data_IF_172199482530
#
_entry.id   IF_172199482530
#
_cell.length_a   1.000
_cell.length_b   1.000
_cell.length_c   1.000
_cell.angle_alpha   90.00
_cell.angle_beta   90.00
_cell.angle_gamma   90.00
#
_symmetry.space_group_name_H-M   'P 1'
#
loop_
_entity.id
_entity.type
_entity.pdbx_description
1 polymer ?
#
# COMPACT_ATOMS: atom_id res chain seq x y z
N UNK A 1 20.47 -12.65 9.57
CA UNK A 1 19.90 -10.94 9.78
C UNK A 1 20.53 -9.75 9.47
N UNK A 2 20.17 -9.29 7.94
CA UNK A 2 20.87 -8.37 7.08
C UNK A 2 19.82 -7.20 7.18
N UNK A 3 20.41 -6.37 7.86
CA UNK A 3 19.88 -5.09 7.60
C UNK A 3 19.64 -4.74 5.83
N UNK A 4 18.13 -4.57 5.71
CA UNK A 4 18.08 -3.90 4.25
C UNK A 4 18.81 -2.36 4.03
N UNK A 5 19.62 -2.11 2.66
CA UNK A 5 20.17 -1.23 2.53
C UNK A 5 19.46 0.17 2.98
N UNK A 6 20.23 1.08 3.49
CA UNK A 6 20.13 2.39 3.77
C UNK A 6 19.67 2.96 2.59
N UNK A 7 18.54 3.18 1.93
CA UNK A 7 18.03 3.92 1.14
C UNK A 7 18.86 5.25 1.07
N UNK A 8 19.26 5.68 0.26
CA UNK A 8 20.23 7.56 0.47
C UNK A 8 19.28 8.40 -0.26
N UNK A 9 17.99 8.47 -0.25
CA UNK A 9 16.71 8.92 -0.34
C UNK A 9 16.69 9.99 1.16
N UNK A 10 16.52 11.27 1.83
CA UNK A 10 16.40 11.82 2.55
C UNK A 10 14.70 10.87 3.28
N UNK A 11 14.56 10.75 4.12
CA UNK A 11 13.06 10.21 4.87
C UNK A 11 12.93 11.22 4.68
N UNK A 12 11.33 11.19 4.23
CA UNK A 12 10.47 11.78 4.33
C UNK A 12 9.61 12.76 5.06
N UNK A 13 9.34 13.54 5.17
CA UNK A 13 8.84 14.48 6.16
C UNK A 13 7.51 13.86 6.42
N UNK A 14 6.58 14.33 7.41
CA UNK A 14 5.30 14.65 7.50
C UNK A 14 4.06 15.21 6.67
N UNK A 15 5.27 16.62 6.77
CA UNK A 15 4.59 17.51 5.76
C UNK A 15 4.54 16.83 4.58
N UNK A 16 6.17 16.13 3.66
CA UNK A 16 5.45 16.04 2.73
C UNK A 16 4.44 14.35 2.34
N UNK A 17 4.58 13.97 3.29
CA UNK A 17 3.61 12.68 3.16
C UNK A 17 2.04 13.68 3.10
N UNK A 18 1.88 14.29 3.73
CA UNK A 18 0.65 15.04 4.12
C UNK A 18 0.28 16.57 3.11
N UNK A 19 1.01 16.45 2.62
CA UNK A 19 1.18 17.80 1.33
C UNK A 19 -0.01 17.77 0.17
N UNK A 20 -1.04 18.76 0.33
CA UNK A 20 -2.59 18.85 0.08
C UNK A 20 -3.47 18.48 0.55
N UNK A 21 -2.82 17.47 1.71
CA UNK A 21 -4.31 16.75 2.77
C UNK A 21 -4.51 17.92 3.84
N UNK A 22 -3.33 17.98 4.16
CA UNK A 22 -3.53 18.77 5.76
C UNK A 22 -2.16 19.38 5.87
N UNK A 23 -2.41 20.52 6.51
CA UNK A 23 -1.04 21.43 7.30
C UNK A 23 -0.43 20.56 8.16
N UNK A 24 0.79 19.85 7.99
CA UNK A 24 1.63 19.61 8.92
C UNK A 24 3.25 19.69 9.40
N UNK A 25 3.46 19.35 10.67
CA UNK A 25 5.44 20.17 10.60
C UNK A 25 6.17 19.09 9.89
N UNK A 26 7.44 19.39 9.47
CA UNK A 26 8.41 19.17 8.53
C UNK A 26 9.17 17.73 9.95
N UNK A 27 8.78 17.10 9.96
CA UNK A 27 8.95 16.10 11.12
C UNK A 27 9.72 14.77 10.24
N UNK A 28 10.73 14.11 10.68
CA UNK A 28 10.91 13.18 10.01
C UNK A 28 10.31 11.56 10.11
N UNK A 29 9.75 10.84 9.16
CA UNK A 29 9.27 9.82 9.11
C UNK A 29 9.98 8.81 8.75
N UNK A 30 9.94 7.45 9.99
CA UNK A 30 11.01 6.44 9.01
C UNK A 30 10.24 5.06 9.01
N UNK A 31 8.99 5.50 9.20
CA UNK A 31 7.74 4.08 8.83
C UNK A 31 6.27 4.63 8.92
N UNK A 32 5.44 3.87 8.37
CA UNK A 32 4.11 3.83 7.99
C UNK A 32 3.19 3.36 8.05
N UNK A 33 1.96 3.25 9.44
CA UNK A 33 1.38 2.02 9.25
C UNK A 33 -0.17 2.05 9.73
N UNK A 34 -1.25 1.45 9.30
CA UNK A 34 -2.36 1.50 9.87
C UNK A 34 -2.44 0.39 10.64
N UNK A 35 -1.67 -0.39 11.13
CA UNK A 35 -2.08 -1.36 12.06
C UNK A 35 -1.09 -1.18 13.29
N UNK A 36 -1.70 -0.93 14.37
CA UNK A 36 -0.79 -0.88 15.32
C UNK A 36 0.17 -1.69 16.33
N UNK A 37 -0.07 -3.17 16.01
CA UNK A 37 0.72 -4.04 15.90
C UNK A 37 2.14 -4.42 14.96
N UNK A 38 1.95 -3.55 14.26
CA UNK A 38 3.09 -3.53 13.34
C UNK A 38 3.53 -1.71 12.96
N UNK A 39 3.64 -1.24 14.07
CA UNK A 39 4.28 0.09 14.51
C UNK A 39 5.49 0.10 15.31
N UNK A 40 6.13 0.74 14.88
CA UNK A 40 7.89 0.90 15.18
C UNK A 40 8.36 2.21 15.38
N UNK A 41 9.46 2.42 16.56
CA UNK A 41 9.33 3.77 16.56
C UNK A 41 10.17 4.67 15.42
N UNK A 42 9.60 6.14 15.80
CA UNK A 42 9.89 7.48 15.04
C UNK A 42 8.39 6.80 13.73
N UNK A 43 7.86 5.76 13.24
CA UNK A 43 6.28 5.82 12.40
C UNK A 43 5.18 6.78 12.74
N UNK A 44 4.53 7.06 11.65
CA UNK A 44 3.61 7.86 11.28
C UNK A 44 2.41 6.74 11.47
N UNK A 45 1.59 7.05 12.70
CA UNK A 45 0.84 5.80 12.98
C UNK A 45 -0.49 6.56 11.70
N UNK A 46 -1.39 5.79 10.74
CA UNK A 46 -2.50 6.73 10.00
C UNK A 46 -3.70 5.53 10.97
N UNK A 47 -4.12 6.51 12.22
CA UNK A 47 -5.78 6.09 12.38
C UNK A 47 -6.84 5.79 11.54
N UNK A 48 -7.17 5.33 11.00
CA UNK A 48 -8.56 5.52 9.80
C UNK A 48 -9.33 4.20 10.55
N UNK A 49 -10.43 4.55 10.35
CA UNK A 49 -11.81 3.58 10.63
C UNK A 49 -11.42 2.52 9.72
N UNK A 50 -11.50 1.01 10.91
CA UNK A 50 -11.34 -0.04 10.21
C UNK A 50 -13.18 -1.16 10.53
N UNK A 51 -13.20 -2.24 10.16
CA UNK A 51 -14.61 -2.67 9.70
C UNK A 51 -14.94 -3.19 10.97
N UNK A 52 -14.15 -2.79 12.24
CA UNK A 52 -15.17 -3.19 13.85
C UNK A 52 -14.83 -2.38 14.70
N UNK A 53 -13.74 -1.28 14.51
CA UNK A 53 -13.16 -0.36 15.34
C UNK A 53 -12.03 0.64 14.65
N UNK A 54 -12.32 1.65 15.27
CA UNK A 54 -11.46 2.71 14.62
C UNK A 54 -9.92 2.87 15.39
N UNK A 55 -8.94 3.29 14.26
CA UNK A 55 -7.73 3.06 14.07
C UNK A 55 -7.34 4.05 16.04
N UNK A 56 -8.04 4.94 16.50
CA UNK A 56 -8.02 6.07 17.63
C UNK A 56 -7.94 4.99 18.59
N UNK A 57 -8.72 3.86 18.65
CA UNK A 57 -9.11 2.95 19.71
C UNK A 57 -7.83 2.25 20.06
N UNK A 58 -6.58 2.68 19.38
CA UNK A 58 -5.42 1.40 19.27
C UNK A 58 -4.19 2.88 19.54
N UNK A 59 -4.94 4.07 20.36
CA UNK A 59 -4.04 5.14 20.71
C UNK A 59 -2.86 4.73 21.40
N UNK A 60 -3.20 4.14 22.58
CA UNK A 60 -2.53 3.71 23.32
C UNK A 60 -1.21 2.67 23.36
N UNK A 61 -1.73 1.78 22.66
CA UNK A 61 -0.63 1.09 21.63
C UNK A 61 0.48 1.66 20.79
N UNK A 62 -0.07 2.20 19.79
CA UNK A 62 0.71 3.04 19.16
C UNK A 62 1.58 3.83 19.59
N UNK A 63 1.16 4.87 20.96
CA UNK A 63 2.11 5.64 21.97
C UNK A 63 3.13 4.75 22.35
N UNK A 64 3.12 3.71 22.87
CA UNK A 64 3.70 2.54 23.55
C UNK A 64 4.62 2.27 22.54
N UNK A 65 4.76 1.87 21.08
CA UNK A 65 5.87 2.12 20.15
C UNK A 65 6.51 2.88 19.81
N UNK A 66 6.24 4.27 19.88
CA UNK A 66 7.38 5.39 19.50
C UNK A 66 6.86 5.90 18.20
N UNK A 67 5.58 5.58 18.30
CA UNK A 67 5.52 6.71 16.96
C UNK A 67 5.42 8.63 16.92
N UNK A 68 6.33 8.57 15.58
CA UNK A 68 6.47 10.09 15.76
C UNK A 68 5.27 11.06 15.52
N UNK A 69 4.43 10.67 14.53
CA UNK A 69 2.67 11.61 14.86
C UNK A 69 1.85 10.29 14.32
N UNK A 70 0.35 11.41 14.75
CA UNK A 70 -0.38 10.34 14.28
C UNK A 70 -1.45 11.27 13.24
N UNK A 71 -1.53 10.48 11.94
CA UNK A 71 -2.58 11.18 11.09
C UNK A 71 -3.95 10.54 11.58
N UNK A 72 -4.76 11.06 11.86
CA UNK A 72 -6.23 10.53 11.77
C UNK A 72 -7.81 10.80 11.23
N UNK A 73 -8.48 10.05 10.96
CA UNK A 73 -9.42 10.35 9.35
C UNK A 73 -10.47 10.81 10.51
N UNK A 74 -10.40 12.53 10.56
CA UNK A 74 -11.51 13.54 10.58
C UNK A 74 -12.66 13.46 10.44
N UNK A 75 -13.59 12.72 9.60
CA UNK A 75 -14.52 12.08 9.11
C UNK A 75 -15.29 11.11 9.56
N UNK A 76 -14.51 10.39 10.52
CA UNK A 76 -15.54 9.16 11.30
C UNK A 76 -14.82 9.32 12.68
N UNK A 77 -13.26 9.75 13.01
CA UNK A 77 -13.40 9.76 14.42
C UNK A 77 -13.67 11.45 15.33
N UNK A 78 -13.09 11.02 16.61
CA UNK A 78 -13.34 12.48 17.10
C UNK A 78 -11.53 13.03 17.72
N UNK A 79 -11.43 13.85 18.10
CA UNK A 79 -9.80 14.62 17.73
C UNK A 79 -9.71 13.79 19.54
N UNK A 80 -8.32 13.26 19.34
CA UNK A 80 -7.55 12.84 20.57
C UNK A 80 -7.08 14.06 20.58
N UNK A 81 -7.08 14.20 22.46
CA UNK A 81 -6.42 14.86 23.07
C UNK A 81 -5.10 14.96 22.90
N UNK A 82 -4.39 15.95 23.69
CA UNK A 82 -2.94 16.43 23.79
C UNK A 82 -2.27 14.61 24.21
N UNK A 83 -1.55 14.21 23.10
CA UNK A 83 -1.23 12.52 23.53
C UNK A 83 0.51 12.85 23.61
N UNK A 84 1.41 14.15 23.20
CA UNK A 84 2.70 14.51 23.49
C UNK A 84 2.92 13.99 21.96
N UNK A 85 2.85 14.13 21.34
CA UNK A 85 3.30 14.00 19.50
C UNK A 85 2.35 14.82 18.67
N UNK A 86 2.43 15.24 17.26
CA UNK A 86 1.54 15.42 16.58
C UNK A 86 0.58 14.89 16.00
N UNK A 87 -0.74 15.69 16.19
CA UNK A 87 -1.73 15.06 16.16
C UNK A 87 -2.19 15.58 14.67
N UNK A 88 -2.71 15.35 13.60
CA UNK A 88 -3.05 15.96 12.54
C UNK A 88 -4.53 15.15 11.65
N UNK A 89 -5.46 15.97 11.53
CA UNK A 89 -6.98 16.30 11.72
C UNK A 89 -6.45 15.98 9.55
N UNK A 90 -6.78 14.20 9.05
CA UNK A 90 -6.76 14.72 7.43
C UNK A 90 -8.37 13.90 7.30
N UNK A 91 -9.11 14.63 6.15
CA UNK A 91 -10.26 14.57 6.00
C UNK A 91 -10.54 13.15 5.31
N UNK A 92 -11.15 12.18 5.43
CA UNK A 92 -10.82 11.08 4.00
C UNK A 92 -9.76 10.20 4.29
N UNK A 93 -9.16 10.08 5.40
CA UNK A 93 -7.42 9.62 5.32
C UNK A 93 -7.43 8.20 5.27
N UNK A 94 -8.65 7.63 4.82
CA UNK A 94 -8.98 6.47 4.50
C UNK A 94 -8.66 6.29 2.67
N UNK A 95 -8.85 7.04 2.32
CA UNK A 95 -9.26 7.04 0.73
C UNK A 95 -7.66 7.89 0.45
N UNK A 96 -7.25 8.21 1.74
CA UNK A 96 -5.40 9.23 1.23
C UNK A 96 -4.46 7.80 1.22
N UNK A 97 -4.64 6.93 1.84
CA UNK A 97 -3.58 5.42 2.24
C UNK A 97 -2.71 5.83 1.42
N UNK A 98 -3.29 5.05 0.08
CA UNK A 98 -2.42 4.47 -1.37
C UNK A 98 -1.60 5.71 -1.82
N UNK A 99 -1.72 7.24 -1.81
CA UNK A 99 -0.87 8.50 -2.13
C UNK A 99 -0.08 8.47 -1.04
N UNK A 100 -0.49 8.36 0.29
CA UNK A 100 0.35 8.77 1.08
C UNK A 100 1.74 7.63 1.01
N UNK A 101 1.11 6.12 1.12
CA UNK A 101 2.40 5.42 1.39
C UNK A 101 2.90 5.38 0.22
N UNK A 102 2.44 5.54 -1.22
CA UNK A 102 3.11 5.74 -2.45
C UNK A 102 4.16 6.86 -2.02
N UNK A 103 3.73 8.16 -1.52
CA UNK A 103 4.80 9.27 -1.40
C UNK A 103 5.90 8.74 -0.38
N UNK A 104 5.40 7.74 0.62
CA UNK A 104 6.42 7.33 1.59
C UNK A 104 7.71 6.23 1.10
N UNK A 105 6.79 5.42 0.08
CA UNK A 105 7.81 4.53 -0.63
C UNK A 105 8.92 4.77 -2.08
N UNK A 106 8.65 6.24 -1.61
CA UNK A 106 8.91 7.07 -3.41
C UNK A 106 8.78 6.57 -4.76
N UNK A 107 7.36 6.29 -4.58
CA UNK A 107 6.30 6.48 -6.22
C UNK A 107 6.72 5.40 -6.62
N UNK A 108 6.70 4.06 -6.18
CA UNK A 108 6.81 2.89 -6.86
C UNK A 108 6.47 2.56 -8.18
N UNK A 109 5.08 2.98 -8.04
CA UNK A 109 4.20 3.04 -9.17
C UNK A 109 4.65 3.61 -10.46
N UNK A 110 5.25 4.61 -10.32
CA UNK A 110 5.73 5.60 -11.24
C UNK A 110 6.90 4.92 -12.46
N UNK A 111 7.71 3.82 -11.16
CA UNK A 111 9.01 3.29 -11.81
C UNK A 111 8.36 1.66 -12.33
N UNK A 112 7.58 1.30 -11.61
CA UNK A 112 7.31 0.23 -12.41
C UNK A 112 5.88 -0.42 -13.30
N UNK A 113 5.82 -1.07 -14.40
CA UNK A 113 4.19 -1.19 -14.86
C UNK A 113 3.19 -2.08 -13.91
N UNK A 114 2.18 -1.81 -13.36
CA UNK A 114 1.31 -2.23 -12.67
C UNK A 114 0.21 -3.05 -13.42
N UNK A 115 0.20 -4.33 -13.71
CA UNK A 115 -0.52 -5.00 -14.49
C UNK A 115 -1.81 -5.62 -13.19
N UNK A 116 -2.81 -5.22 -13.54
CA UNK A 116 -3.81 -5.30 -12.30
C UNK A 116 -4.77 -6.60 -12.98
N UNK A 117 -4.99 -7.68 -12.56
CA UNK A 117 -6.10 -8.65 -12.66
C UNK A 117 -7.18 -8.74 -11.72
N UNK A 118 -8.55 -8.49 -12.28
CA UNK A 118 -9.63 -8.19 -11.40
C UNK A 118 -10.66 -9.43 -11.89
N UNK A 119 -11.14 -9.71 -11.60
CA UNK A 119 -12.58 -10.91 -11.76
C UNK A 119 -12.66 -11.92 -10.78
N UNK A 120 -14.16 -12.73 -10.79
CA UNK A 120 -14.79 -13.37 -9.87
C UNK A 120 -13.86 -14.99 -9.67
N UNK A 121 -13.09 -15.57 -11.21
CA UNK A 121 -12.50 -16.71 -10.90
C UNK A 121 -11.40 -16.46 -11.99
N UNK A 122 -10.39 -16.75 -11.94
CA UNK A 122 -9.24 -16.77 -12.41
C UNK A 122 -8.38 -15.77 -12.16
N UNK A 123 -8.35 -15.03 -11.84
CA UNK A 123 -7.11 -14.14 -10.80
C UNK A 123 -5.78 -14.65 -11.30
N UNK A 124 -5.61 -15.31 -10.41
CA UNK A 124 -4.35 -16.24 -9.85
C UNK A 124 -3.58 -17.06 -11.39
N UNK A 125 -4.63 -17.45 -11.90
CA UNK A 125 -3.68 -17.94 -13.14
C UNK A 125 -3.12 -16.89 -14.05
N UNK A 126 -4.41 -16.18 -14.17
CA UNK A 126 -4.14 -14.88 -15.04
C UNK A 126 -2.74 -14.29 -14.75
N UNK A 127 -2.55 -13.55 -13.32
CA UNK A 127 -1.51 -12.76 -13.17
C UNK A 127 -0.20 -13.34 -13.22
N UNK A 128 -0.54 -14.49 -13.01
CA UNK A 128 0.98 -15.94 -12.87
C UNK A 128 1.01 -16.07 -14.65
N UNK A 129 0.30 -16.02 -15.55
CA UNK A 129 0.33 -16.77 -16.93
C UNK A 129 1.42 -15.03 -17.51
N UNK A 130 0.83 -13.83 -17.06
CA UNK A 130 1.33 -12.78 -17.18
C UNK A 130 2.65 -12.11 -16.83
N UNK A 131 2.83 -12.76 -15.45
CA UNK A 131 4.63 -12.61 -15.22
C UNK A 131 5.36 -13.66 -15.41
N UNK A 132 4.93 -15.11 -16.35
CA UNK A 132 5.52 -15.91 -16.82
C UNK A 132 6.21 -15.46 -17.92
N UNK A 133 4.79 -15.05 -18.89
CA UNK A 133 4.90 -14.58 -19.91
C UNK A 133 5.59 -13.52 -20.32
N UNK A 134 6.11 -12.36 -19.13
CA UNK A 134 6.86 -11.31 -19.61
C UNK A 134 8.25 -11.85 -19.32
N UNK A 135 8.58 -12.49 -18.44
CA UNK A 135 10.30 -13.51 -18.00
C UNK A 135 10.59 -14.27 -19.42
N UNK A 136 9.84 -14.89 -20.11
CA UNK A 136 9.69 -15.33 -21.36
C UNK A 136 10.10 -14.62 -22.45
N UNK A 137 10.01 -13.47 -22.23
CA UNK A 137 9.90 -12.37 -23.55
C UNK A 137 11.17 -11.77 -22.86
N UNK A 138 11.87 -12.07 -21.59
CA UNK A 138 13.04 -11.21 -20.96
C UNK A 138 12.87 -10.00 -20.11
N UNK A 139 11.91 -9.47 -19.73
CA UNK A 139 11.04 -8.78 -19.62
C UNK A 139 11.45 -9.26 -17.62
N UNK A 140 11.68 -8.24 -16.22
CA UNK A 140 11.60 -8.96 -15.13
C UNK A 140 9.97 -8.15 -14.44
N UNK A 141 8.83 -9.53 -14.25
CA UNK A 141 7.89 -9.24 -14.04
C UNK A 141 8.10 -10.16 -12.59
N UNK A 142 7.59 -9.30 -11.58
CA UNK A 142 7.17 -9.29 -10.19
C UNK A 142 5.58 -9.96 -10.14
N UNK A 143 5.62 -10.62 -9.27
CA UNK A 143 4.11 -11.35 -9.45
C UNK A 143 3.33 -10.98 -7.53
N UNK A 144 2.42 -10.55 -7.72
CA UNK A 144 1.77 -9.93 -6.49
C UNK A 144 0.45 -10.91 -6.27
N UNK A 145 -0.11 -12.13 -5.37
CA UNK A 145 -1.27 -12.63 -5.04
C UNK A 145 -1.25 -13.83 -4.58
N UNK A 146 -2.73 -14.19 -4.35
CA UNK A 146 -2.73 -15.50 -3.86
C UNK A 146 -1.84 -16.76 -3.46
N UNK A 147 -0.77 -16.87 -4.50
CA UNK A 147 0.16 -17.85 -4.79
C UNK A 147 1.91 -17.15 -3.92
N UNK A 148 1.65 -16.03 -3.48
CA UNK A 148 2.65 -15.28 -3.00
C UNK A 148 2.74 -14.05 -3.40
N UNK A 149 4.06 -13.60 -3.32
CA UNK A 149 4.89 -11.90 -4.21
C UNK A 149 6.39 -13.02 -4.27
N UNK A 150 6.63 -11.80 -5.10
CA UNK A 150 8.21 -11.90 -5.90
C UNK A 150 8.39 -11.76 -7.04
N UNK A 151 10.06 -11.98 -7.39
CA UNK A 151 10.40 -11.57 -8.55
C UNK A 151 10.85 -13.23 -8.64
N UNK A 152 10.71 -14.04 -9.66
CA UNK A 152 11.12 -15.27 -10.09
C UNK A 152 10.77 -16.32 -9.02
N UNK A 153 11.25 -16.23 -7.90
CA UNK A 153 10.70 -16.98 -6.92
C UNK A 153 9.82 -16.51 -6.08
N UNK A 154 8.71 -16.90 -5.26
CA UNK A 154 7.74 -16.40 -4.86
C UNK A 154 7.85 -17.04 -3.15
N UNK A 155 7.61 -15.90 -2.18
CA UNK A 155 7.74 -15.89 -0.80
C UNK A 155 6.28 -15.60 -0.21
N UNK A 156 6.06 -16.56 1.00
CA UNK A 156 4.89 -16.56 1.75
C UNK A 156 3.95 -16.00 1.09
N UNK A 157 2.60 -17.09 0.95
CA UNK A 157 1.12 -16.89 1.04
C UNK A 157 0.73 -16.60 2.48
N UNK A 158 -0.01 -15.34 2.59
CA UNK A 158 -0.44 -15.51 4.58
C UNK A 158 -2.20 -15.62 3.98
N UNK A 159 -2.69 -15.88 2.86
CA UNK A 159 -3.75 -16.63 2.13
C UNK A 159 -4.78 -15.52 2.16
N UNK A 160 -4.13 -13.78 1.73
CA UNK A 160 -4.67 -13.07 1.41
C UNK A 160 -4.69 -12.45 -0.23
N UNK A 161 -5.14 -12.69 -0.77
CA UNK A 161 -5.18 -12.24 -2.18
C UNK A 161 -4.88 -10.29 -3.10
N UNK A 162 -4.90 -9.76 -1.61
CA UNK A 162 -4.15 -8.34 -2.28
C UNK A 162 -3.92 -8.13 -0.49
N UNK A 163 -2.69 -7.43 -0.32
CA UNK A 163 -2.25 -6.99 1.10
C UNK A 163 -3.22 -5.52 1.35
N UNK A 164 -3.07 -4.88 2.46
CA UNK A 164 -3.15 -3.85 2.91
C UNK A 164 -2.86 -2.46 2.19
N UNK A 165 -3.07 -1.76 2.18
CA UNK A 165 -3.09 -0.41 1.23
C UNK A 165 -1.14 -0.06 1.90
N UNK A 166 -0.99 -0.22 2.89
CA UNK A 166 0.40 0.51 2.78
C UNK A 166 1.24 -1.15 2.70
N UNK A 167 0.85 -2.16 2.89
CA UNK A 167 2.02 -3.15 2.49
C UNK A 167 2.07 -3.54 1.32
N UNK A 168 0.85 -2.94 0.24
CA UNK A 168 1.03 -3.16 -1.01
C UNK A 168 2.12 -2.27 -1.66
N UNK A 169 2.45 -0.93 -1.66
CA UNK A 169 3.22 0.14 -1.80
C UNK A 169 4.99 -0.67 -1.28
N UNK A 170 4.55 -0.95 -0.15
CA UNK A 170 6.18 -1.67 0.36
C UNK A 170 6.68 -2.68 -0.67
N UNK A 171 5.44 -3.88 -1.17
CA UNK A 171 5.67 -4.73 -1.94
C UNK A 171 6.19 -4.15 -3.21
N UNK A 172 5.77 -3.10 -4.04
CA UNK A 172 6.10 -2.57 -4.83
C UNK A 172 7.39 -2.17 -4.67
N UNK A 173 7.51 -1.16 -3.83
CA UNK A 173 8.90 -0.84 -3.76
C UNK A 173 10.11 -1.94 -3.62
N UNK A 174 9.88 -2.88 -2.87
CA UNK A 174 10.97 -4.06 -2.96
C UNK A 174 11.04 -4.47 -3.98
N UNK A 175 9.95 -4.44 -5.63
CA UNK A 175 10.07 -4.84 -6.74
C UNK A 175 11.49 -3.85 -7.93
N UNK A 176 10.63 -2.35 -7.11
CA UNK A 176 11.42 -1.48 -7.81
C UNK A 176 12.98 -1.66 -8.11
N UNK A 177 13.11 -2.21 -6.05
CA UNK A 177 14.47 -2.14 -5.66
C UNK A 177 15.27 -3.66 -6.61
N UNK A 178 14.89 -4.20 -6.75
CA UNK A 178 15.28 -5.64 -7.19
C UNK A 178 15.16 -5.67 -8.90
N UNK A 179 15.05 -4.23 -9.14
CA UNK A 179 14.81 -4.18 -11.32
C UNK A 179 13.65 -4.48 -11.38
N UNK A 180 12.67 -4.78 -11.15
CA UNK A 180 11.71 -5.19 -11.52
C UNK A 180 10.88 -4.03 -12.96
N UNK A 181 10.63 -4.29 -14.30
CA UNK A 181 10.04 -3.64 -14.84
C UNK A 181 8.77 -3.85 -14.98
N UNK A 182 7.91 -4.56 -14.17
CA UNK A 182 6.01 -5.23 -14.11
C UNK A 182 5.93 -5.76 -13.28
N UNK A 183 4.83 -5.23 -12.48
CA UNK A 183 4.31 -6.59 -11.84
C UNK A 183 2.93 -6.54 -12.04
N UNK A 184 2.37 -7.79 -12.19
CA UNK A 184 1.55 -8.81 -12.28
C UNK A 184 1.05 -9.12 -10.67
N UNK A 185 -0.12 -8.59 -10.82
CA UNK A 185 -1.31 -7.87 -9.63
C UNK A 185 -2.56 -8.53 -9.36
N UNK A 186 -3.03 -9.70 -8.16
CA UNK A 186 -4.00 -9.57 -8.38
C UNK A 186 -5.13 -8.89 -7.59
N UNK A 187 -5.67 -8.15 -7.87
CA UNK A 187 -6.37 -6.99 -7.62
C UNK A 187 -8.07 -7.84 -7.19
N UNK A 188 -8.73 -8.47 -5.83
CA UNK A 188 -9.87 -8.22 -5.55
C UNK A 188 -10.80 -7.17 -5.85
N UNK A 189 -12.37 -7.49 -5.65
CA UNK A 189 -13.05 -6.39 -6.20
C UNK A 189 -13.16 -5.49 -5.08
N UNK A 190 -13.52 -6.32 -4.02
CA UNK A 190 -13.20 -5.38 -2.35
C UNK A 190 -12.23 -4.69 -2.49
N UNK A 191 -10.65 -5.21 -2.82
CA UNK A 191 -9.99 -4.03 -2.71
C UNK A 191 -9.78 -3.28 -3.94
N UNK A 192 -10.45 -3.23 -4.65
CA UNK A 192 -10.29 -1.71 -5.71
C UNK A 192 -11.30 -1.11 -5.58
N UNK A 193 -12.38 -1.29 -4.65
CA UNK A 193 -13.17 -0.24 -3.64
C UNK A 193 -12.09 0.38 -2.71
N UNK A 194 -10.99 -0.06 -1.82
CA UNK A 194 -10.45 0.09 -0.86
C UNK A 194 -9.51 1.07 -0.99
N UNK A 195 -8.86 0.03 -2.02
CA UNK A 195 -7.48 0.55 -2.68
C UNK A 195 -7.60 1.64 -3.77
N UNK A 196 -7.32 2.87 -3.45
CA UNK A 196 -7.10 4.10 -3.78
C UNK A 196 -6.08 3.67 -5.00
N UNK A 197 -6.32 2.57 -5.47
CA UNK A 197 -5.40 2.26 -7.20
C UNK A 197 -5.92 2.75 -8.25
N UNK A 198 -6.50 3.90 -8.15
CA UNK A 198 -7.10 5.16 -9.04
C UNK A 198 -5.83 6.04 -9.48
N UNK A 199 -5.15 5.82 -8.17
CA UNK A 199 -3.11 6.53 -8.36
C UNK A 199 -2.24 5.62 -9.07
N UNK A 200 -2.40 4.50 -9.12
CA UNK A 200 -1.53 3.89 -9.46
C UNK A 200 -1.34 3.37 -10.98
N UNK A 201 -2.79 3.97 -11.71
CA UNK A 201 -2.87 3.84 -13.34
C UNK A 201 -3.64 5.10 -13.59
N UNK A 202 -2.50 5.69 -14.07
CA UNK A 202 -3.58 6.69 -15.55
C UNK A 202 -3.93 5.50 -16.52
N UNK A 203 -5.29 6.04 -17.14
CA UNK A 203 -5.92 4.46 -17.67
C UNK A 203 -5.24 4.26 -19.07
N UNK A 204 -4.17 3.62 -18.56
CA UNK A 204 -3.19 3.28 -19.59
C UNK A 204 -4.59 1.58 -20.39
N UNK A 205 -5.30 1.61 -20.74
CA UNK A 205 -5.78 0.53 -21.67
C UNK A 205 -6.34 -0.42 -20.34
N UNK A 206 -7.86 -0.30 -20.09
CA UNK A 206 -9.28 -1.03 -20.27
C UNK A 206 -9.06 -2.56 -20.95
N UNK A 207 -8.34 -3.53 -19.83
CA UNK A 207 -8.02 -4.92 -21.04
C UNK A 207 -10.12 -5.25 -20.76
N UNK A 208 -10.91 -5.55 -21.74
CA UNK A 208 -12.18 -5.61 -21.55
C UNK A 208 -12.12 -7.14 -20.81
N UNK A 209 -13.24 -6.84 -20.04
CA UNK A 209 -13.47 -7.81 -19.67
C UNK A 209 -13.87 -8.79 -20.09
N UNK A 210 -14.26 -9.92 -21.05
CA UNK A 210 -14.68 -10.58 -21.38
C UNK A 210 -16.21 -11.25 -21.02
N UNK A 211 -17.48 -11.01 -21.17
CA UNK A 211 -18.66 -11.26 -20.81
C UNK A 211 -18.95 -12.70 -21.64
N UNK A 212 -18.39 -14.13 -21.04
CA UNK A 212 -19.27 -15.26 -21.41
C UNK A 212 -20.50 -14.86 -21.72
N UNK A 213 -21.05 -15.55 -22.58
CA UNK A 213 -22.78 -15.96 -22.49
C UNK A 213 -23.06 -16.98 -21.87
N UNK A 214 -23.89 -16.74 -20.65
CA UNK A 214 -24.79 -17.50 -19.94
C UNK A 214 -25.55 -18.49 -21.19
N UNK A 215 -24.56 -19.06 -20.76
CA UNK A 215 -25.84 -20.61 -21.88
C UNK A 215 -27.02 -21.16 -20.96
N UNK A 216 -28.09 -20.83 -21.14
CA UNK A 216 -29.66 -21.44 -21.05
C UNK A 216 -29.85 -22.85 -21.45
#
# INVERSE_FOLDING_TARGET
>A
MSMPAEHMHPRPTLADLLQGFADAPPIPVSGIGSDSRRLDDGYLFLAVQGLTSHGLDFLAEALESGVTAIAWDASTGTPPGDVGVPVVAVDNLASRLGEIANRFYGRPSEQLEVIAVTGTNGKTTVAWMVAQAAECLGERCAYLGTLGHGLGELQGSEGMTTPAVVEFHERLAGFVEQDAGYAAVEVSSHALEQLSLIHISEPTRQLMSSRMPSSA
#
